data_IF_098915466675
#
_entry.id   IF_098915466675
#
_cell.length_a   1.000
_cell.length_b   1.000
_cell.length_c   1.000
_cell.angle_alpha   90.00
_cell.angle_beta   90.00
_cell.angle_gamma   90.00
#
_symmetry.space_group_name_H-M   'P 1'
#
loop_
_entity.id
_entity.type
_entity.pdbx_description
1 polymer ?
#
# COMPACT_ATOMS: atom_id res chain seq x y z
N UNK A 1 29.83 0.61 -11.13
CA UNK A 1 28.60 -0.10 -10.55
C UNK A 1 27.34 1.23 -10.75
N UNK A 2 26.56 0.96 -11.68
CA UNK A 2 25.36 2.23 -12.14
C UNK A 2 24.12 1.92 -11.22
N UNK A 3 23.90 2.57 -10.35
CA UNK A 3 22.83 2.40 -9.30
C UNK A 3 22.04 2.75 -10.36
N UNK A 4 20.57 1.99 -10.09
CA UNK A 4 18.88 2.53 -10.85
C UNK A 4 18.76 3.12 -9.92
N UNK A 5 18.69 4.91 -10.52
CA UNK A 5 18.23 6.09 -9.97
C UNK A 5 16.58 5.51 -10.04
N UNK A 6 16.32 5.55 -8.83
CA UNK A 6 14.61 4.99 -8.44
C UNK A 6 13.78 6.25 -8.86
N UNK A 7 12.66 5.88 -9.60
CA UNK A 7 11.75 6.95 -10.31
C UNK A 7 10.75 7.41 -9.00
N UNK A 8 10.50 8.83 -9.30
CA UNK A 8 9.97 9.28 -8.30
C UNK A 8 8.22 9.33 -8.85
N UNK A 9 7.41 9.22 -7.99
CA UNK A 9 5.85 9.42 -8.66
C UNK A 9 4.81 9.77 -7.50
N UNK A 10 3.89 10.02 -7.80
CA UNK A 10 2.58 10.57 -7.10
C UNK A 10 1.83 9.42 -6.59
N UNK A 11 1.66 9.57 -5.67
CA UNK A 11 0.56 8.75 -5.08
C UNK A 11 -0.56 9.23 -4.55
N UNK A 12 -1.72 8.89 -3.93
CA UNK A 12 -3.01 9.42 -3.69
C UNK A 12 -3.54 8.02 -2.21
N UNK A 13 -4.27 8.85 -1.14
CA UNK A 13 -4.05 8.55 0.08
C UNK A 13 -5.70 8.89 0.55
N UNK A 14 -6.19 7.55 1.33
CA UNK A 14 -7.42 8.22 2.04
C UNK A 14 -7.53 8.25 3.14
N UNK A 15 -7.53 9.20 3.28
CA UNK A 15 -7.49 9.56 5.18
C UNK A 15 -8.82 9.50 5.68
N UNK A 16 -8.87 9.24 6.87
CA UNK A 16 -10.19 9.14 7.99
C UNK A 16 -10.25 10.07 9.12
N UNK A 17 -10.94 10.85 9.75
CA UNK A 17 -11.04 11.75 10.33
C UNK A 17 -11.24 11.06 12.11
N UNK A 18 -10.17 10.91 12.96
CA UNK A 18 -10.64 9.62 13.87
C UNK A 18 -11.47 9.83 15.14
N UNK A 19 -11.99 11.25 15.11
CA UNK A 19 -13.21 12.08 15.92
C UNK A 19 -14.40 11.20 15.20
N UNK A 20 -14.46 11.63 14.20
CA UNK A 20 -15.89 11.65 13.06
C UNK A 20 -15.28 10.97 12.12
N UNK A 21 -15.66 9.38 11.82
CA UNK A 21 -15.15 8.45 10.56
C UNK A 21 -16.12 9.07 9.26
N UNK A 22 -17.15 9.46 9.70
CA UNK A 22 -17.72 10.33 8.08
C UNK A 22 -17.15 11.19 7.07
N UNK A 23 -16.70 12.16 8.46
CA UNK A 23 -15.25 12.48 7.28
C UNK A 23 -13.70 12.04 6.94
N UNK A 24 -13.88 12.12 5.43
CA UNK A 24 -12.59 11.58 4.47
C UNK A 24 -11.82 12.75 3.63
N UNK A 25 -10.70 12.30 3.70
CA UNK A 25 -10.48 13.57 2.55
C UNK A 25 -9.08 12.66 1.80
N UNK A 26 -9.37 12.76 0.51
CA UNK A 26 -7.72 12.82 -0.44
C UNK A 26 -6.90 13.00 -0.60
N UNK A 27 -6.27 13.18 -0.16
CA UNK A 27 -4.47 13.41 0.08
C UNK A 27 -3.18 12.56 -1.06
N UNK A 28 -2.67 13.55 -1.88
CA UNK A 28 -1.55 13.40 -2.71
C UNK A 28 -0.56 13.77 -1.99
N UNK A 29 0.22 12.63 -2.83
CA UNK A 29 2.07 12.55 -1.95
C UNK A 29 2.79 12.02 -2.84
N UNK A 30 3.95 13.14 -2.78
CA UNK A 30 4.87 12.56 -3.59
C UNK A 30 6.15 11.67 -3.09
N UNK A 31 6.03 10.43 -3.55
CA UNK A 31 7.58 9.38 -3.27
C UNK A 31 8.39 9.59 -3.51
N UNK A 32 9.79 10.20 -2.96
CA UNK A 32 10.95 10.40 -3.65
C UNK A 32 11.54 8.95 -4.36
N UNK A 33 12.62 8.83 -4.82
CA UNK A 33 13.39 8.04 -5.39
C UNK A 33 13.76 6.67 -3.83
N UNK A 34 13.89 5.92 -4.31
CA UNK A 34 13.62 4.40 -3.28
C UNK A 34 15.29 4.14 -2.58
N UNK A 35 15.48 4.16 -1.53
CA UNK A 35 17.08 3.43 -0.96
C UNK A 35 17.02 2.48 -1.10
N UNK A 36 18.15 2.09 -0.85
CA UNK A 36 19.16 0.90 -0.98
C UNK A 36 17.85 -0.53 -0.19
N UNK A 37 17.36 -1.85 -0.67
CA UNK A 37 16.47 -2.74 -0.52
C UNK A 37 15.22 -2.39 0.19
N UNK A 38 14.55 -0.88 -0.52
CA UNK A 38 13.19 -0.63 -0.50
C UNK A 38 12.66 -0.67 -1.66
N UNK A 39 11.23 -1.37 -1.62
CA UNK A 39 10.32 -1.37 -3.05
C UNK A 39 9.14 -0.65 -2.69
N UNK A 40 8.29 -0.58 -3.65
CA UNK A 40 7.16 0.20 -3.90
C UNK A 40 6.14 -0.78 -4.74
N UNK A 41 4.84 -1.03 -4.26
CA UNK A 41 4.28 -1.61 -4.76
C UNK A 41 3.22 -0.90 -5.09
N UNK A 42 2.08 -1.48 -5.98
CA UNK A 42 0.89 -0.74 -6.17
C UNK A 42 -0.31 -1.18 -5.80
N UNK A 43 -1.41 -0.98 -4.93
CA UNK A 43 -1.97 -1.58 -4.36
C UNK A 43 -3.77 -2.12 -5.22
N UNK A 44 -3.53 -2.85 -5.94
CA UNK A 44 -4.45 -3.32 -6.79
C UNK A 44 -5.78 -3.59 -6.25
N UNK A 45 -6.13 -4.64 -5.45
CA UNK A 45 -7.37 -4.89 -4.85
C UNK A 45 -7.51 -5.66 -3.13
N UNK A 46 -8.46 -4.65 -2.88
CA UNK A 46 -8.64 -4.87 -1.23
C UNK A 46 -9.74 -5.30 -1.05
N UNK A 47 -9.90 -5.90 0.29
CA UNK A 47 -11.62 -6.24 0.81
C UNK A 47 -11.69 -5.26 1.64
N UNK A 48 -12.91 -4.57 1.59
CA UNK A 48 -13.77 -3.85 2.59
C UNK A 48 -14.92 -4.39 3.40
N UNK A 49 -14.05 -5.31 4.67
CA UNK A 49 -15.10 -5.94 5.79
C UNK A 49 -15.71 -4.80 7.10
N UNK A 50 -16.08 -5.62 7.48
CA UNK A 50 -16.09 -4.47 8.91
C UNK A 50 -15.16 -4.54 9.82
N UNK A 51 -14.00 -5.52 9.64
CA UNK A 51 -12.95 -5.69 10.75
C UNK A 51 -12.04 -4.29 10.55
N UNK A 52 -11.73 -3.23 9.40
CA UNK A 52 -11.41 -2.04 9.68
C UNK A 52 -12.13 -1.07 10.54
N UNK A 53 -13.36 -1.21 10.44
CA UNK A 53 -14.37 -0.18 11.68
C UNK A 53 -14.10 -1.14 13.03
N UNK A 54 -13.57 -2.30 12.97
CA UNK A 54 -13.69 -2.84 14.80
C UNK A 54 -11.89 -2.06 14.86
N UNK A 55 -11.09 -2.31 13.96
CA UNK A 55 -9.52 -1.68 14.38
C UNK A 55 -9.55 0.09 14.32
N UNK A 56 -10.65 0.35 13.89
CA UNK A 56 -10.35 1.82 14.42
C UNK A 56 -11.15 2.62 15.45
N UNK A 57 -12.46 1.88 15.75
CA UNK A 57 -12.84 1.39 16.71
C UNK A 57 -11.77 0.94 18.41
N UNK A 58 -11.60 -0.22 18.05
CA UNK A 58 -10.47 -0.76 18.80
C UNK A 58 -8.90 0.41 19.36
N UNK A 59 -8.82 1.45 18.95
CA UNK A 59 -7.61 2.03 19.00
C UNK A 59 -6.79 1.96 20.15
N UNK A 60 -7.15 1.88 21.02
CA UNK A 60 -6.34 1.76 22.59
C UNK A 60 -5.83 0.18 22.85
N UNK A 61 -6.15 -0.81 21.90
CA UNK A 61 -5.62 -2.18 22.40
C UNK A 61 -4.32 -2.14 21.31
N UNK A 62 -4.41 -2.01 20.14
CA UNK A 62 -3.07 -2.57 19.47
C UNK A 62 -2.81 -1.19 18.68
N UNK A 63 -2.63 0.13 18.40
CA UNK A 63 -1.88 1.20 18.25
C UNK A 63 -2.31 1.14 16.57
N UNK A 64 -3.31 0.36 15.74
CA UNK A 64 -3.98 0.41 14.35
C UNK A 64 -3.62 1.56 13.83
N UNK A 65 -3.56 2.68 14.26
CA UNK A 65 -3.63 4.25 13.38
C UNK A 65 -1.49 4.16 13.06
N UNK A 66 -1.01 3.49 13.69
CA UNK A 66 0.36 3.63 13.91
C UNK A 66 0.98 2.77 12.61
N UNK A 67 0.53 1.73 12.11
CA UNK A 67 1.19 0.95 11.10
C UNK A 67 1.36 1.52 10.23
N UNK A 68 0.82 3.03 9.59
CA UNK A 68 0.63 3.53 8.76
C UNK A 68 0.42 5.34 9.10
N UNK A 69 1.06 5.72 9.58
CA UNK A 69 1.13 7.25 9.95
C UNK A 69 1.21 8.25 8.57
N UNK A 70 -0.38 9.13 9.08
CA UNK A 70 -0.49 10.04 8.56
C UNK A 70 0.96 11.55 8.90
N UNK A 71 0.97 11.63 9.72
CA UNK A 71 1.51 12.62 10.28
C UNK A 71 0.85 13.54 10.53
N UNK A 72 -0.29 13.90 10.41
CA UNK A 72 -1.50 14.40 10.86
C UNK A 72 -2.30 14.09 11.77
N UNK A 73 -2.39 15.23 13.03
CA UNK A 73 -2.98 14.62 14.15
C UNK A 73 -4.47 14.73 13.92
N UNK A 74 -5.43 13.86 14.71
CA UNK A 74 -6.61 13.86 14.43
C UNK A 74 -6.76 13.09 12.98
N UNK A 75 -5.86 12.73 12.21
CA UNK A 75 -6.00 11.68 10.98
C UNK A 75 -5.32 10.54 10.88
N UNK A 76 -6.26 9.26 10.16
CA UNK A 76 -5.72 7.94 10.12
C UNK A 76 -5.61 7.76 8.90
N UNK A 77 -5.19 6.80 8.24
CA UNK A 77 -5.04 5.48 7.20
C UNK A 77 -6.02 4.28 7.42
N UNK A 78 -7.11 3.88 7.09
CA UNK A 78 -7.21 3.32 7.57
C UNK A 78 -6.78 1.79 6.66
N UNK A 79 -6.82 0.03 7.40
CA UNK A 79 -6.16 -0.43 6.91
C UNK A 79 -7.14 -2.25 6.27
N UNK A 80 -6.43 -2.09 5.21
CA UNK A 80 -7.02 -3.62 5.16
C UNK A 80 -6.50 -4.74 4.51
N UNK A 81 -6.97 -5.69 3.98
CA UNK A 81 -6.06 -6.77 3.66
C UNK A 81 -6.44 -6.62 2.11
N UNK A 82 -5.14 -6.87 1.14
CA UNK A 82 -5.51 -6.56 -0.20
C UNK A 82 -4.23 -7.56 -0.65
N UNK A 83 -4.23 -7.49 -2.00
CA UNK A 83 -3.32 -7.49 -3.05
C UNK A 83 -2.02 -6.17 -3.62
N UNK A 84 -0.72 -6.89 -3.63
CA UNK A 84 -0.63 -5.22 -4.34
C UNK A 84 0.76 -6.06 -5.36
N UNK A 85 0.91 -5.19 -6.09
CA UNK A 85 2.08 -5.50 -7.07
C UNK A 85 3.27 -4.52 -7.21
N UNK A 86 4.45 -5.06 -7.02
CA UNK A 86 5.83 -4.68 -7.49
C UNK A 86 5.48 -4.05 -8.35
N UNK A 87 6.22 -2.48 -8.29
CA UNK A 87 6.41 -1.66 -9.31
C UNK A 87 7.82 -0.81 -9.30
N UNK A 88 8.27 -0.70 -8.25
CA UNK A 88 9.82 -0.51 -8.67
C UNK A 88 9.76 -1.45 -6.94
N UNK A 89 11.77 -1.57 -7.45
CA UNK A 89 12.49 -2.26 -6.74
C UNK A 89 14.08 -1.88 -6.45
N UNK A 90 14.77 -1.38 -5.65
CA UNK A 90 16.04 -1.94 -4.97
C UNK A 90 16.39 -3.04 -4.07
N UNK A 91 16.06 -3.91 -3.97
CA UNK A 91 15.79 -5.30 -2.72
C UNK A 91 16.25 -6.46 -4.14
N UNK A 92 17.32 -7.03 -3.91
CA UNK A 92 17.52 -8.20 -4.72
C UNK A 92 16.93 -9.49 -5.03
N UNK A 93 16.04 -9.41 -3.58
CA UNK A 93 15.06 -10.81 -3.66
C UNK A 93 13.46 -10.71 -3.98
N UNK A 94 13.13 -9.60 -4.09
CA UNK A 94 11.90 -9.15 -4.12
C UNK A 94 11.93 -8.38 -6.11
N UNK A 95 11.85 -8.45 -6.94
CA UNK A 95 11.70 -8.34 -8.18
C UNK A 95 10.25 -7.31 -8.66
N UNK A 96 10.22 -6.76 -9.16
CA UNK A 96 9.35 -5.58 -9.95
C UNK A 96 8.95 -6.94 -11.05
N UNK A 97 7.29 -6.77 -11.01
CA UNK A 97 6.14 -7.40 -11.31
C UNK A 97 5.69 -8.38 -10.86
N UNK A 98 6.36 -8.68 -9.11
CA UNK A 98 5.64 -10.23 -8.30
C UNK A 98 5.02 -9.24 -7.62
N UNK A 99 3.38 -10.31 -7.17
CA UNK A 99 2.63 -10.08 -6.82
C UNK A 99 2.67 -10.40 -5.49
N UNK A 100 1.98 -9.75 -4.17
CA UNK A 100 2.56 -9.69 -2.67
C UNK A 100 0.94 -9.64 -2.40
N UNK A 101 0.76 -10.51 -0.69
CA UNK A 101 -0.85 -10.44 -0.57
C UNK A 101 -0.44 -10.09 1.19
N UNK A 102 -0.85 -9.05 1.70
CA UNK A 102 -0.70 -8.70 2.93
C UNK A 102 -1.58 -7.52 3.69
N UNK A 103 -1.15 -6.46 4.76
CA UNK A 103 -1.85 -5.63 4.88
C UNK A 103 -1.04 -4.52 4.45
N UNK A 104 -2.41 -3.49 4.34
CA UNK A 104 -2.61 -2.32 2.94
C UNK A 104 -2.71 -1.49 4.12
N UNK A 105 -2.38 0.16 4.13
CA UNK A 105 -3.57 1.51 4.02
C UNK A 105 -4.65 1.43 2.96
N UNK A 106 -5.75 2.25 2.76
CA UNK A 106 -6.38 2.49 1.61
C UNK A 106 -5.56 3.90 1.13
N UNK A 107 -4.98 3.40 0.08
CA UNK A 107 -3.79 4.41 -0.58
C UNK A 107 -3.51 3.14 -2.13
N UNK A 108 -3.10 4.26 -2.85
CA UNK A 108 -2.76 3.20 -5.01
C UNK A 108 -1.70 2.85 -4.35
N UNK A 109 -0.76 3.43 -3.59
CA UNK A 109 1.09 2.45 -3.74
C UNK A 109 0.99 2.78 -2.25
N UNK A 110 2.63 1.93 -1.71
CA UNK A 110 2.81 1.60 -0.46
C UNK A 110 4.26 1.54 -0.67
N UNK A 111 5.36 1.98 0.24
CA UNK A 111 6.70 2.19 0.30
C UNK A 111 7.28 1.04 1.06
N UNK A 112 7.95 0.43 1.21
CA UNK A 112 8.05 -0.74 2.02
C UNK A 112 9.42 -1.56 2.31
N UNK A 113 10.22 -1.87 3.03
CA UNK A 113 11.60 -2.07 3.50
C UNK A 113 11.48 -3.57 3.71
N UNK A 114 11.63 -4.70 2.81
CA UNK A 114 11.37 -6.10 3.02
C UNK A 114 12.72 -6.36 3.69
N UNK A 115 12.76 -6.87 4.85
CA UNK A 115 13.98 -7.56 6.28
C UNK A 115 13.93 -8.89 5.35
N UNK A 116 13.89 -9.75 6.73
CA UNK A 116 14.15 -11.21 6.64
C UNK A 116 13.36 -11.73 5.18
N UNK A 117 13.61 -11.77 3.76
CA UNK A 117 12.78 -12.64 2.78
C UNK A 117 13.06 -13.92 2.70
N UNK A 118 12.42 -14.87 2.53
CA UNK A 118 12.02 -16.19 2.23
C UNK A 118 11.34 -16.64 0.82
N UNK A 119 11.36 -17.77 0.89
CA UNK A 119 10.61 -17.79 -0.46
C UNK A 119 9.33 -17.67 -1.20
N UNK A 120 8.39 -17.70 0.27
CA UNK A 120 6.72 -17.46 0.01
C UNK A 120 6.81 -16.04 1.07
N UNK A 121 7.50 -15.36 1.64
CA UNK A 121 6.83 -14.18 2.45
C UNK A 121 8.27 -13.67 2.48
N UNK A 122 8.14 -12.21 3.08
CA UNK A 122 8.82 -11.09 3.83
C UNK A 122 7.98 -10.69 4.68
N UNK A 123 8.82 -10.10 5.88
CA UNK A 123 7.93 -9.27 6.77
C UNK A 123 8.97 -7.71 6.07
N UNK A 124 7.91 -6.69 6.41
CA UNK A 124 8.01 -5.23 5.90
C UNK A 124 8.60 -4.71 7.56
N UNK A 125 9.83 -4.02 7.67
CA UNK A 125 10.89 -3.51 8.64
C UNK A 125 10.72 -2.21 8.81
N UNK A 126 10.05 -1.16 8.25
CA UNK A 126 9.69 0.10 8.17
C UNK A 126 9.75 0.70 9.95
N UNK A 127 10.82 1.73 10.13
CA UNK A 127 10.96 1.27 11.75
C UNK A 127 9.64 2.13 12.88
N UNK A 128 8.64 2.37 12.20
CA UNK A 128 7.59 2.68 13.03
C UNK A 128 6.11 1.65 13.11
N UNK A 129 7.05 0.40 12.45
CA UNK A 129 6.38 -1.03 12.47
C UNK A 129 6.95 -1.94 13.44
N UNK A 130 8.70 -1.74 13.73
CA UNK A 130 8.58 -2.42 14.86
C UNK A 130 8.60 -2.56 16.57
N UNK A 131 7.50 -1.75 17.00
CA UNK A 131 7.11 -2.23 17.78
C UNK A 131 5.32 -2.57 18.24
N UNK A 132 4.98 -2.74 16.88
CA UNK A 132 3.57 -2.93 16.65
C UNK A 132 3.21 -4.49 16.56
N UNK A 133 2.22 -5.45 16.72
CA UNK A 133 2.25 -6.75 16.42
C UNK A 133 2.81 -7.27 15.53
N UNK A 134 3.80 -8.01 15.22
CA UNK A 134 4.38 -8.64 14.03
C UNK A 134 3.59 -9.26 13.02
N UNK A 135 2.04 -9.90 13.31
CA UNK A 135 1.47 -10.17 12.22
C UNK A 135 1.10 -9.62 10.84
N UNK A 136 0.83 -8.43 11.29
CA UNK A 136 0.45 -7.20 9.88
C UNK A 136 1.73 -6.91 9.30
N UNK A 137 2.90 -6.96 9.81
CA UNK A 137 4.10 -6.56 8.84
C UNK A 137 4.47 -7.82 8.13
N UNK A 138 3.95 -8.64 7.63
CA UNK A 138 4.14 -10.48 7.33
C UNK A 138 3.58 -10.27 5.75
N UNK A 139 4.16 -9.88 4.70
CA UNK A 139 3.59 -10.23 3.10
C UNK A 139 4.21 -11.42 2.71
N UNK A 140 3.31 -12.12 2.00
CA UNK A 140 2.81 -13.03 1.23
C UNK A 140 3.62 -12.77 -0.11
N UNK A 141 4.70 -13.55 -0.70
CA UNK A 141 4.90 -13.54 -1.83
C UNK A 141 3.69 -14.65 -2.70
N UNK A 142 3.46 -14.05 -3.48
CA UNK A 142 2.17 -15.04 -4.18
C UNK A 142 3.31 -15.89 -5.78
N UNK A 143 3.71 -16.97 -5.30
CA UNK A 143 3.81 -17.83 -6.82
C UNK A 143 3.07 -17.78 -8.12
N UNK A 144 3.70 -16.89 -9.03
CA UNK A 144 3.19 -16.51 -10.24
C UNK A 144 1.67 -16.29 -10.64
N UNK A 145 1.40 -14.96 -11.02
CA UNK A 145 -0.03 -14.54 -11.69
C UNK A 145 -1.07 -15.70 -11.47
N UNK A 146 -1.61 -15.70 -10.10
CA UNK A 146 -2.76 -15.50 -9.72
C UNK A 146 -4.10 -14.98 -10.16
N UNK A 147 -3.73 -13.89 -10.56
CA UNK A 147 -4.57 -12.67 -11.21
C UNK A 147 -2.97 -11.72 -12.03
N UNK A 148 -3.58 -12.15 -12.85
CA UNK A 148 -2.24 -11.23 -14.31
C UNK A 148 -2.99 -9.88 -13.92
N UNK A 149 -2.07 -8.62 -14.24
CA UNK A 149 -2.21 -7.75 -13.86
C UNK A 149 -3.54 -7.27 -14.98
N UNK A 150 -4.39 -6.43 -14.71
CA UNK A 150 -5.95 -6.08 -15.25
C UNK A 150 -4.78 -5.05 -16.95
N UNK A 151 -5.20 -5.65 -17.98
CA UNK A 151 -5.16 -5.02 -19.05
C UNK A 151 -6.76 -4.46 -19.26
N UNK A 152 -6.98 -3.39 -17.97
CA UNK A 152 -7.90 -2.44 -17.90
C UNK A 152 -8.02 -1.46 -18.69
N UNK A 153 -8.69 -1.02 -19.76
CA UNK A 153 -8.72 0.10 -20.46
C UNK A 153 -8.88 1.27 -18.86
N UNK A 154 -8.15 2.39 -18.87
CA UNK A 154 -8.28 3.14 -17.72
C UNK A 154 -9.69 3.90 -18.62
N UNK A 155 -10.83 3.89 -17.59
CA UNK A 155 -12.08 4.54 -17.81
C UNK A 155 -11.97 5.99 -16.46
N UNK A 156 -11.70 7.09 -17.18
CA UNK A 156 -11.77 8.16 -16.85
C UNK A 156 -13.20 8.54 -17.16
N UNK A 157 -13.78 9.24 -15.93
CA UNK A 157 -15.29 10.11 -16.24
C UNK A 157 -14.89 11.45 -16.30
N UNK A 158 -15.40 12.15 -17.47
CA UNK A 158 -15.43 13.95 -17.72
C UNK A 158 -16.40 14.44 -16.31
N UNK A 159 -16.20 15.42 -16.68
CA UNK A 159 -17.44 16.79 -15.77
C UNK A 159 -18.80 16.36 -15.88
N UNK A 160 -18.95 15.64 -17.61
CA UNK A 160 -20.34 15.79 -17.83
C UNK A 160 -20.58 14.05 -17.38
N UNK A 161 -20.12 12.98 -16.64
CA UNK A 161 -20.22 11.74 -16.54
C UNK A 161 -20.66 10.69 -17.49
N UNK A 162 -19.89 11.22 -18.50
CA UNK A 162 -19.03 10.09 -19.99
C UNK A 162 -18.05 9.37 -19.31
N UNK A 163 -18.04 8.21 -20.14
CA UNK A 163 -17.00 7.34 -19.66
C UNK A 163 -16.11 7.06 -20.64
N UNK A 164 -14.76 7.58 -20.54
CA UNK A 164 -13.92 7.38 -21.83
C UNK A 164 -12.91 6.64 -21.23
N UNK A 165 -12.73 5.44 -22.15
CA UNK A 165 -11.47 4.41 -22.24
C UNK A 165 -9.90 4.65 -23.20
N UNK A 166 -9.09 4.59 -22.33
CA UNK A 166 -7.63 4.97 -22.88
C UNK A 166 -6.87 3.26 -22.74
N UNK A 167 -6.71 3.17 -23.58
CA UNK A 167 -5.79 1.60 -23.71
C UNK A 167 -4.34 1.58 -22.56
N UNK A 168 -4.57 0.73 -21.61
CA UNK A 168 -3.14 0.67 -20.65
C UNK A 168 -2.25 0.39 -22.17
N UNK A 169 -0.69 0.87 -21.55
CA UNK A 169 0.69 0.19 -21.99
C UNK A 169 1.00 -0.68 -21.73
#
# INVERSE_FOLDING_TARGET
MTGKQGSSMDITEIWVNRHNYRDTKRVRKFLGPLSDGEIVVSIDKYCLMSNPVDYAVSDDRIDYWNYFPTGEEGWGKLTVWGMADVVESQCDDVKVGQRIYGFFPMASHLRMTPGKIKPRNFTDVVDHRSPLPPFYNKYMLTLVNFFPPMQGNRRSVDSLGKVNETPGF
#
